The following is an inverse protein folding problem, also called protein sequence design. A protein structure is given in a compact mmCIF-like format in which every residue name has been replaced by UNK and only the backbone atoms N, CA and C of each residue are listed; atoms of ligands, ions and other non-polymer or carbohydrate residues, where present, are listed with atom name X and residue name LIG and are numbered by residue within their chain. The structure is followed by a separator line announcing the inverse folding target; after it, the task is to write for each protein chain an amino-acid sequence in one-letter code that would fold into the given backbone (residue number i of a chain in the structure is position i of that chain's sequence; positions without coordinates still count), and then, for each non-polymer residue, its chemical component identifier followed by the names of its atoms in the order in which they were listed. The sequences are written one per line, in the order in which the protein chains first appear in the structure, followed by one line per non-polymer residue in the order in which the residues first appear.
data_IF_751697077789
#
_entry.id   IF_751697077789
#
_cell.length_a   1.000
_cell.length_b   1.000
_cell.length_c   1.000
_cell.angle_alpha   90.00
_cell.angle_beta   90.00
_cell.angle_gamma   90.00
#
_symmetry.space_group_name_H-M   'P 1'
#
loop_
_entity.id
_entity.type
_entity.pdbx_description
1 polymer ?
#
# COMPACT_ATOMS: atom_id res chain seq x y z
N UNK A 1 25.21 -45.17 -18.97
CA UNK A 1 23.44 -44.20 -19.05
C UNK A 1 23.30 -43.33 -18.23
N UNK A 2 23.71 -41.87 -19.27
CA UNK A 2 23.70 -40.59 -18.54
C UNK A 2 21.79 -40.18 -18.32
N UNK A 3 21.21 -40.61 -16.78
CA UNK A 3 20.08 -40.24 -16.80
C UNK A 3 20.23 -38.41 -17.15
N UNK A 4 19.52 -37.66 -18.49
CA UNK A 4 19.20 -36.32 -18.28
C UNK A 4 18.02 -36.18 -17.58
N UNK A 5 17.66 -35.49 -16.55
CA UNK A 5 16.77 -35.43 -15.82
C UNK A 5 16.24 -34.07 -16.92
N UNK A 6 14.90 -34.11 -16.95
CA UNK A 6 14.40 -33.54 -18.11
C UNK A 6 14.23 -31.62 -17.30
N UNK A 7 14.92 -31.16 -17.92
CA UNK A 7 14.98 -29.52 -17.74
C UNK A 7 13.62 -29.25 -17.73
N UNK A 8 12.98 -28.55 -16.48
CA UNK A 8 11.86 -27.80 -16.57
C UNK A 8 11.36 -26.85 -17.61
N UNK A 9 11.02 -26.94 -18.64
CA UNK A 9 10.90 -25.69 -19.33
C UNK A 9 10.20 -24.81 -18.56
N UNK A 10 10.29 -23.51 -17.74
CA UNK A 10 9.28 -22.86 -17.30
C UNK A 10 8.69 -22.13 -19.02
N UNK A 11 7.73 -22.28 -19.06
CA UNK A 11 6.84 -21.87 -20.09
C UNK A 11 6.15 -20.70 -19.68
N UNK A 12 6.74 -19.59 -19.69
CA UNK A 12 6.23 -18.55 -18.85
C UNK A 12 4.81 -18.38 -20.54
N UNK A 13 3.77 -18.31 -19.90
CA UNK A 13 2.39 -17.76 -20.24
C UNK A 13 2.85 -16.48 -20.98
N UNK A 14 1.57 -16.32 -21.82
CA UNK A 14 1.73 -14.99 -22.69
C UNK A 14 0.94 -14.08 -21.84
N UNK A 15 1.37 -12.71 -21.96
CA UNK A 15 0.28 -11.85 -20.74
C UNK A 15 -0.85 -11.91 -20.79
N UNK A 16 -1.15 -12.18 -22.27
CA UNK A 16 -2.90 -11.68 -22.81
C UNK A 16 -3.44 -13.40 -21.97
N UNK A 17 -3.22 -14.66 -22.18
CA UNK A 17 -4.01 -15.30 -21.35
C UNK A 17 -3.79 -15.19 -20.27
N UNK A 18 -2.48 -14.98 -19.25
CA UNK A 18 -2.57 -14.79 -17.88
C UNK A 18 -3.90 -13.60 -17.08
N UNK A 19 -3.69 -12.49 -18.12
CA UNK A 19 -4.86 -11.29 -17.66
C UNK A 19 -6.21 -11.78 -17.90
N UNK A 20 -6.70 -12.76 -19.51
CA UNK A 20 -7.66 -13.30 -19.00
C UNK A 20 -8.05 -14.51 -18.37
N UNK A 21 -7.09 -15.07 -18.05
CA UNK A 21 -7.71 -16.46 -16.69
C UNK A 21 -7.54 -15.84 -15.47
N UNK A 22 -7.46 -14.52 -15.06
CA UNK A 22 -7.39 -13.29 -13.61
C UNK A 22 -8.61 -12.67 -13.85
N UNK A 23 -9.07 -12.29 -14.97
CA UNK A 23 -10.12 -11.46 -15.15
C UNK A 23 -11.27 -12.89 -15.23
N UNK A 24 -11.24 -14.07 -16.15
CA UNK A 24 -12.14 -15.24 -15.93
C UNK A 24 -12.11 -15.65 -14.40
N UNK A 25 -11.38 -15.91 -13.45
CA UNK A 25 -11.37 -15.94 -11.97
C UNK A 25 -12.06 -15.24 -11.37
N UNK A 26 -11.93 -13.56 -11.58
CA UNK A 26 -12.34 -13.01 -10.37
C UNK A 26 -14.17 -13.15 -10.73
N UNK A 27 -14.30 -13.05 -12.01
CA UNK A 27 -15.94 -13.06 -12.67
C UNK A 27 -16.73 -14.42 -12.10
N UNK A 28 -15.89 -15.85 -11.94
CA UNK A 28 -16.24 -17.07 -11.17
C UNK A 28 -16.16 -16.35 -10.02
N UNK A 29 -15.39 -15.74 -9.25
CA UNK A 29 -15.55 -15.27 -7.65
C UNK A 29 -16.86 -14.84 -7.60
N UNK A 30 -17.29 -13.77 -8.43
CA UNK A 30 -18.14 -12.59 -8.31
C UNK A 30 -19.45 -13.86 -8.23
N UNK A 31 -19.40 -14.25 -9.19
CA UNK A 31 -20.74 -15.27 -9.49
C UNK A 31 -20.89 -16.36 -8.44
N UNK A 32 -19.83 -16.81 -8.40
CA UNK A 32 -19.93 -17.88 -7.15
C UNK A 32 -20.56 -17.35 -5.76
N UNK A 33 -19.70 -16.33 -5.30
CA UNK A 33 -20.24 -15.57 -3.91
C UNK A 33 -21.73 -14.95 -4.22
N UNK A 34 -22.25 -14.53 -5.48
CA UNK A 34 -23.34 -13.70 -5.63
C UNK A 34 -24.41 -15.03 -4.92
N UNK A 35 -24.53 -16.19 -6.10
CA UNK A 35 -25.49 -17.68 -6.05
C UNK A 35 -25.14 -18.01 -4.97
N UNK A 36 -24.23 -18.15 -3.39
CA UNK A 36 -24.01 -18.56 -2.48
C UNK A 36 -24.79 -18.12 -1.45
N UNK A 37 -24.80 -16.45 -1.52
CA UNK A 37 -25.38 -15.51 -0.37
C UNK A 37 -26.77 -15.74 -0.99
N UNK A 38 -27.21 -16.12 -2.12
CA UNK A 38 -28.88 -15.81 -2.46
C UNK A 38 -29.39 -17.50 -2.32
N UNK A 39 -28.89 -18.31 -2.16
CA UNK A 39 -29.44 -19.45 -1.44
C UNK A 39 -29.37 -19.96 0.15
N UNK A 40 -28.15 -18.65 0.60
CA UNK A 40 -27.86 -19.29 2.08
C UNK A 40 -29.15 -18.09 2.98
N UNK A 41 -29.49 -17.08 2.50
CA UNK A 41 -30.77 -16.10 2.77
C UNK A 41 -32.00 -16.96 3.58
N UNK A 42 -31.69 -18.17 4.39
CA UNK A 42 -33.33 -18.55 5.00
C UNK A 42 -31.90 -18.88 6.33
N UNK A 43 -32.96 -18.71 7.63
CA UNK A 43 -32.33 -18.31 9.04
C UNK A 43 -31.38 -19.21 9.42
N UNK A 44 -30.89 -20.17 9.06
CA UNK A 44 -29.98 -20.81 9.83
C UNK A 44 -28.42 -20.88 8.40
N UNK A 45 -28.67 -19.58 7.42
CA UNK A 45 -27.75 -19.41 6.38
C UNK A 45 -26.06 -19.39 7.10
N UNK A 46 -25.78 -18.70 8.31
CA UNK A 46 -25.01 -18.07 8.47
C UNK A 46 -23.75 -19.34 8.73
N UNK A 47 -24.15 -20.28 9.38
CA UNK A 47 -23.20 -21.64 9.69
C UNK A 47 -22.81 -22.22 8.34
N UNK A 48 -23.55 -22.04 7.40
CA UNK A 48 -23.67 -23.22 5.97
C UNK A 48 -22.66 -21.85 5.38
N UNK A 49 -22.76 -20.42 5.46
CA UNK A 49 -21.56 -19.69 4.77
C UNK A 49 -20.86 -20.06 5.14
N UNK A 50 -20.37 -20.23 6.48
CA UNK A 50 -18.80 -20.14 7.63
C UNK A 50 -18.35 -21.52 7.18
N UNK A 51 -19.04 -22.62 6.67
CA UNK A 51 -18.64 -24.13 6.31
C UNK A 51 -18.22 -23.82 4.80
N UNK A 52 -19.03 -23.25 4.08
CA UNK A 52 -18.75 -23.03 2.74
C UNK A 52 -17.53 -21.89 2.67
N UNK A 53 -17.05 -21.26 3.22
CA UNK A 53 -15.92 -20.47 3.34
C UNK A 53 -14.69 -20.96 3.63
N UNK A 54 -14.74 -21.57 4.67
CA UNK A 54 -13.47 -23.08 4.89
C UNK A 54 -13.34 -24.09 3.61
N UNK A 55 -14.36 -24.36 3.31
CA UNK A 55 -13.96 -25.63 2.28
C UNK A 55 -13.20 -24.97 1.13
N UNK A 56 -14.19 -23.30 0.67
CA UNK A 56 -13.81 -22.75 -0.49
C UNK A 56 -11.97 -22.62 -0.34
N UNK A 57 -11.36 -22.15 1.07
CA UNK A 57 -9.93 -21.54 1.48
C UNK A 57 -9.33 -23.42 1.54
N UNK A 58 -9.30 -24.07 1.93
CA UNK A 58 -9.02 -25.61 1.88
C UNK A 58 -8.98 -26.03 0.46
N UNK A 59 -9.91 -25.95 -0.56
CA UNK A 59 -10.44 -25.99 -1.86
C UNK A 59 -8.57 -25.25 -2.43
N UNK A 60 -8.87 -23.99 -2.18
CA UNK A 60 -8.02 -23.19 -2.79
C UNK A 60 -6.49 -23.61 -2.35
N UNK A 61 -6.55 -23.94 -0.89
CA UNK A 61 -4.84 -24.46 -0.82
C UNK A 61 -4.64 -26.00 -1.46
N UNK A 62 -5.24 -26.64 -2.01
CA UNK A 62 -5.69 -27.94 -2.52
C UNK A 62 -4.86 -27.21 -4.00
N UNK A 63 -5.48 -26.84 -4.77
CA UNK A 63 -5.40 -26.31 -6.03
C UNK A 63 -4.39 -25.92 -6.46
N UNK A 64 -3.97 -24.74 -5.08
CA UNK A 64 -2.48 -24.19 -5.46
C UNK A 64 -1.21 -24.94 -4.92
N UNK A 65 -1.23 -26.45 -4.67
CA UNK A 65 -0.02 -27.27 -4.20
C UNK A 65 0.40 -27.81 -5.53
N UNK A 66 -0.54 -27.69 -6.53
CA UNK A 66 0.31 -27.65 -8.09
C UNK A 66 0.92 -26.48 -8.55
N UNK A 67 2.04 -26.56 -8.88
CA UNK A 67 2.89 -24.84 -9.21
C UNK A 67 2.12 -24.90 -10.56
N UNK A 68 1.47 -24.40 -10.91
CA UNK A 68 1.11 -24.05 -12.15
C UNK A 68 0.31 -22.90 -12.01
N UNK A 69 0.71 -21.48 -12.40
CA UNK A 69 0.19 -20.21 -12.04
C UNK A 69 -1.50 -20.48 -13.30
N UNK A 70 -1.65 -21.25 -14.31
CA UNK A 70 -2.70 -21.06 -14.76
C UNK A 70 -3.89 -21.59 -13.69
N UNK A 71 -3.71 -22.59 -12.89
CA UNK A 71 -4.66 -23.48 -12.29
C UNK A 71 -4.32 -22.15 -10.65
N UNK A 72 -3.65 -21.86 -10.35
CA UNK A 72 -3.64 -20.72 -9.44
C UNK A 72 -4.59 -19.73 -9.81
N UNK A 73 -4.33 -19.03 -10.84
CA UNK A 73 -4.90 -17.70 -10.90
C UNK A 73 -6.72 -18.08 -11.56
N UNK A 74 -6.86 -19.63 -12.05
CA UNK A 74 -8.57 -19.95 -12.77
C UNK A 74 -9.19 -20.27 -11.73
N UNK A 75 -8.71 -21.18 -10.82
CA UNK A 75 -9.47 -21.61 -9.45
C UNK A 75 -9.13 -21.35 -8.42
N UNK A 76 -7.41 -21.12 -8.07
CA UNK A 76 -7.13 -21.22 -6.67
C UNK A 76 -7.29 -19.56 -6.18
N UNK A 77 -7.00 -18.36 -6.96
CA UNK A 77 -7.52 -17.21 -6.46
C UNK A 77 -9.07 -17.23 -6.39
N UNK A 78 -9.89 -17.15 -7.41
CA UNK A 78 -11.24 -16.99 -7.31
C UNK A 78 -11.77 -17.91 -5.83
N UNK A 79 -11.35 -18.54 -5.32
CA UNK A 79 -11.69 -20.14 -3.94
C UNK A 79 -11.35 -19.19 -2.83
N UNK A 80 -10.34 -18.81 -3.06
CA UNK A 80 -9.22 -18.06 -2.10
C UNK A 80 -10.27 -16.55 -1.58
N UNK A 81 -10.80 -15.55 -2.70
CA UNK A 81 -11.48 -14.35 -2.54
C UNK A 81 -13.05 -14.86 -2.08
N UNK A 82 -13.62 -16.06 -2.75
CA UNK A 82 -14.75 -16.62 -2.30
C UNK A 82 -15.00 -16.43 -1.03
N UNK A 83 -13.98 -17.36 -0.40
CA UNK A 83 -13.78 -17.73 0.74
C UNK A 83 -13.42 -17.10 1.74
N UNK A 84 -12.84 -15.72 1.45
CA UNK A 84 -12.36 -15.06 3.04
C UNK A 84 -13.63 -13.85 2.70
N UNK A 85 -14.79 -13.77 1.57
CA UNK A 85 -16.08 -12.91 1.63
C UNK A 85 -17.18 -13.44 2.38
N UNK A 86 -16.74 -14.89 1.80
CA UNK A 86 -18.05 -15.59 2.65
C UNK A 86 -17.96 -15.59 4.34
N UNK A 87 -16.77 -15.45 4.68
CA UNK A 87 -15.96 -15.89 6.21
C UNK A 87 -16.31 -14.69 6.53
N UNK A 88 -15.98 -13.57 6.17
CA UNK A 88 -15.85 -12.24 6.56
C UNK A 88 -18.29 -12.46 6.74
N UNK A 89 -18.44 -12.47 5.40
CA UNK A 89 -20.19 -12.37 5.65
C UNK A 89 -20.62 -12.89 6.98
N UNK A 90 -20.24 -14.49 7.00
CA UNK A 90 -20.40 -15.33 8.55
C UNK A 90 -19.84 -14.45 9.23
N UNK A 91 -19.15 -13.96 9.98
CA UNK A 91 -18.89 -13.12 10.81
C UNK A 91 -19.26 -11.89 11.45
N UNK A 92 -20.32 -11.43 10.16
CA UNK A 92 -20.61 -9.77 10.21
C UNK A 92 -20.92 -9.10 11.50
N UNK A 93 -21.58 -9.70 12.07
CA UNK A 93 -21.83 -9.51 13.43
C UNK A 93 -21.01 -8.55 14.19
N UNK A 94 -19.65 -9.19 14.12
CA UNK A 94 -18.59 -8.35 14.88
C UNK A 94 -17.96 -8.46 13.88
N UNK A 95 -17.80 -6.83 12.92
CA UNK A 95 -17.03 -6.60 12.11
C UNK A 95 -15.22 -6.78 12.63
N UNK A 96 -15.20 -6.41 13.59
CA UNK A 96 -13.73 -6.25 14.34
C UNK A 96 -13.08 -8.17 15.17
N UNK A 97 -13.77 -8.96 14.64
CA UNK A 97 -13.54 -10.28 15.36
C UNK A 97 -13.70 -10.90 13.88
N UNK A 98 -14.30 -10.55 12.95
CA UNK A 98 -14.52 -10.82 11.49
C UNK A 98 -12.97 -11.18 10.88
N UNK A 99 -12.44 -9.37 11.17
CA UNK A 99 -11.40 -9.07 10.61
C UNK A 99 -10.19 -9.71 11.03
N UNK A 100 -10.19 -9.92 12.41
CA UNK A 100 -8.84 -10.84 13.57
C UNK A 100 -8.85 -11.80 12.68
N UNK A 101 -9.98 -12.68 12.73
CA UNK A 101 -10.25 -14.15 11.96
C UNK A 101 -9.69 -14.16 10.68
N UNK A 102 -9.90 -13.33 9.80
CA UNK A 102 -9.44 -13.57 8.77
C UNK A 102 -7.96 -13.18 8.47
N UNK A 103 -7.53 -12.51 9.00
CA UNK A 103 -6.39 -11.76 9.45
C UNK A 103 -5.64 -13.01 9.62
N UNK A 104 -5.73 -14.34 10.35
CA UNK A 104 -4.86 -15.21 10.95
C UNK A 104 -5.57 -16.30 10.05
N UNK A 105 -6.59 -16.37 9.35
CA UNK A 105 -6.70 -17.12 8.44
C UNK A 105 -6.22 -17.14 7.21
N UNK A 106 -5.44 -15.87 6.87
CA UNK A 106 -4.78 -15.13 5.48
C UNK A 106 -3.46 -16.10 5.99
N UNK A 107 -2.65 -15.55 7.01
CA UNK A 107 -1.91 -16.33 7.52
C UNK A 107 -1.45 -17.64 7.78
N UNK A 108 -2.14 -18.44 7.67
CA UNK A 108 -2.50 -19.57 7.81
C UNK A 108 -2.39 -20.14 6.21
N UNK A 109 -3.19 -19.65 5.41
CA UNK A 109 -2.98 -20.10 4.03
C UNK A 109 -2.14 -19.16 3.27
N UNK A 110 -1.91 -18.43 3.64
CA UNK A 110 0.03 -18.01 3.30
C UNK A 110 1.16 -18.99 3.30
N UNK A 111 0.77 -19.40 4.71
CA UNK A 111 1.91 -20.31 4.88
C UNK A 111 1.73 -21.84 4.31
N UNK A 112 0.64 -21.94 4.07
CA UNK A 112 0.11 -23.39 3.23
C UNK A 112 0.19 -23.16 1.75
N UNK A 113 -0.03 -22.41 1.37
CA UNK A 113 -0.08 -22.24 -0.57
C UNK A 113 1.34 -22.36 -0.99
N UNK A 114 1.36 -22.80 -1.60
CA UNK A 114 2.97 -23.33 -2.60
C UNK A 114 2.74 -22.08 -4.04
N UNK A 115 2.02 -21.94 -4.80
CA UNK A 115 2.13 -21.51 -5.82
C UNK A 115 2.04 -19.93 -5.45
N UNK A 116 3.26 -19.34 -5.88
CA UNK A 116 4.20 -17.93 -5.53
C UNK A 116 2.72 -16.74 -5.94
N UNK A 117 1.88 -16.80 -7.09
CA UNK A 117 1.09 -15.93 -7.72
C UNK A 117 0.24 -16.38 -6.53
N UNK A 118 -0.32 -16.91 -6.13
CA UNK A 118 -1.59 -16.79 -4.72
C UNK A 118 -0.74 -16.39 -3.39
N UNK A 119 0.30 -16.60 -3.13
CA UNK A 119 1.35 -15.93 -2.11
C UNK A 119 1.19 -14.66 -2.09
N UNK A 120 1.81 -13.63 -3.25
CA UNK A 120 1.72 -12.51 -3.51
C UNK A 120 0.12 -11.86 -3.51
N UNK A 121 -1.18 -12.44 -3.61
CA UNK A 121 -2.57 -11.96 -3.37
C UNK A 121 -2.55 -11.67 -1.99
N UNK A 122 -2.17 -13.07 -1.28
CA UNK A 122 -2.19 -13.17 0.06
C UNK A 122 -1.64 -12.44 1.06
N UNK A 123 -0.30 -12.04 0.59
CA UNK A 123 0.23 -10.82 1.43
C UNK A 123 0.19 -9.77 0.96
N UNK A 124 -0.29 -9.30 0.29
CA UNK A 124 -1.25 -7.99 -0.30
C UNK A 124 -2.76 -7.92 0.51
N UNK A 125 -3.16 -9.23 0.36
CA UNK A 125 -4.54 -9.00 1.53
C UNK A 125 -4.27 -9.04 3.36
N UNK A 126 -2.68 -10.23 3.73
CA UNK A 126 -2.51 -9.98 4.94
C UNK A 126 -1.70 -8.01 5.02
N UNK A 127 -1.60 -7.75 4.13
CA UNK A 127 -0.70 -6.05 4.40
C UNK A 127 -2.09 -5.18 4.70
N UNK A 128 -3.05 -5.77 3.98
CA UNK A 128 -4.21 -4.71 3.83
C UNK A 128 -4.91 -4.68 5.05
N UNK A 129 -5.10 -6.26 5.68
CA UNK A 129 -6.29 -6.18 6.95
C UNK A 129 -5.63 -5.26 8.02
N UNK A 130 -4.83 -5.49 8.51
CA UNK A 130 -4.33 -3.94 9.82
C UNK A 130 -4.95 -2.75 9.45
N UNK A 131 -5.10 -2.37 8.41
CA UNK A 131 -5.67 -1.05 8.08
C UNK A 131 -7.08 -1.46 8.46
N UNK A 132 -7.86 -2.34 8.13
CA UNK A 132 -9.39 -2.19 8.21
C UNK A 132 -9.15 -2.59 10.15
N UNK A 133 -8.68 -3.53 10.70
CA UNK A 133 -8.95 -3.58 11.84
C UNK A 133 -8.49 -2.39 12.77
N UNK A 134 -7.46 -1.78 12.46
CA UNK A 134 -6.93 -0.63 13.10
C UNK A 134 -8.64 0.51 12.58
N UNK A 135 -8.52 0.68 11.71
CA UNK A 135 -10.19 1.51 11.39
C UNK A 135 -11.06 1.18 12.45
N UNK A 136 -11.63 0.14 12.54
CA UNK A 136 -12.52 -0.64 13.00
C UNK A 136 -12.48 -0.38 14.60
N UNK A 137 -11.40 -0.53 15.25
CA UNK A 137 -11.05 -0.17 16.60
C UNK A 137 -11.51 1.64 16.67
N UNK A 138 -11.25 2.20 15.70
CA UNK A 138 -11.41 3.92 15.70
C UNK A 138 -12.92 4.51 15.78
N UNK A 139 -13.29 3.51 14.82
CA UNK A 139 -14.84 4.15 14.41
C UNK A 139 -15.57 3.34 16.00
N UNK A 140 -14.83 2.44 16.81
CA UNK A 140 -15.83 1.63 17.96
C UNK A 140 -15.85 2.95 19.29
N UNK A 141 -14.89 3.76 19.30
CA UNK A 141 -14.64 4.78 20.00
C UNK A 141 -15.14 6.28 19.84
N UNK A 142 -15.96 6.08 18.47
CA UNK A 142 -16.67 7.96 18.47
C UNK A 142 -15.88 9.04 18.79
N UNK A 143 -14.56 8.77 19.23
CA UNK A 143 -13.82 10.08 19.27
C UNK A 143 -12.93 10.67 18.18
N UNK A 144 -12.97 11.26 17.30
CA UNK A 144 -12.46 12.14 16.15
C UNK A 144 -10.72 12.45 17.20
N UNK A 145 -10.42 12.40 17.98
CA UNK A 145 -8.93 12.45 17.95
C UNK A 145 -8.89 11.16 18.30
N UNK A 146 -8.92 9.78 18.78
CA UNK A 146 -8.51 8.81 18.92
C UNK A 146 -8.44 8.13 17.25
N UNK A 147 -9.26 8.59 16.20
CA UNK A 147 -9.18 7.98 15.22
C UNK A 147 -8.66 8.58 14.12
N UNK A 148 -8.00 9.98 14.89
CA UNK A 148 -6.95 10.86 13.71
C UNK A 148 -5.53 10.17 13.82
N UNK A 149 -5.26 9.93 15.41
CA UNK A 149 -4.00 9.32 16.00
C UNK A 149 -3.74 7.98 15.89
N UNK A 150 -4.74 7.26 15.49
CA UNK A 150 -4.44 6.10 14.94
C UNK A 150 -4.27 5.85 13.29
N UNK A 151 -4.81 6.53 12.71
CA UNK A 151 -4.13 7.04 11.10
C UNK A 151 -2.99 7.15 10.75
N UNK A 152 -2.32 8.49 11.42
CA UNK A 152 -0.93 8.46 11.81
C UNK A 152 -0.25 7.30 12.02
N UNK A 153 -0.37 6.68 13.21
CA UNK A 153 0.54 5.23 13.73
C UNK A 153 0.10 4.52 12.47
N UNK A 154 -0.51 4.13 12.03
CA UNK A 154 -0.37 3.21 10.61
C UNK A 154 0.39 3.68 9.59
N UNK A 155 0.34 5.19 9.26
CA UNK A 155 0.79 5.58 8.17
C UNK A 155 2.40 5.78 8.53
N UNK A 156 3.04 6.16 9.98
CA UNK A 156 4.29 5.88 10.32
C UNK A 156 4.55 4.39 10.34
N UNK A 157 3.81 3.30 10.56
CA UNK A 157 4.13 1.64 10.75
C UNK A 157 4.34 1.20 9.15
N UNK A 158 3.81 1.55 8.39
CA UNK A 158 3.77 1.47 6.86
C UNK A 158 4.96 2.38 6.19
N UNK A 159 5.12 3.63 6.27
CA UNK A 159 6.42 4.44 6.09
C UNK A 159 7.26 3.86 6.29
N UNK A 160 7.65 3.21 7.96
CA UNK A 160 9.20 2.13 8.58
C UNK A 160 9.37 1.17 7.69
N UNK A 161 7.97 0.24 7.32
CA UNK A 161 8.26 -0.65 6.73
C UNK A 161 8.65 -0.89 5.48
N UNK A 162 8.10 0.25 4.63
CA UNK A 162 8.80 0.78 3.33
C UNK A 162 10.27 1.26 3.12
N UNK A 163 10.43 1.93 3.68
CA UNK A 163 11.67 2.59 4.27
C UNK A 163 12.89 1.29 4.46
N UNK A 164 12.02 0.34 5.68
CA UNK A 164 12.98 -0.80 5.62
C UNK A 164 13.51 -1.71 4.63
N UNK A 165 12.55 -1.54 3.76
CA UNK A 165 12.83 -2.29 1.73
C UNK A 165 13.46 -1.64 1.44
N UNK A 166 14.10 -0.65 1.48
CA UNK A 166 14.98 0.44 0.84
C UNK A 166 16.26 -0.01 1.30
N UNK A 167 16.92 -0.47 2.00
CA UNK A 167 18.24 -1.15 2.64
C UNK A 167 18.26 -2.45 2.72
N UNK A 168 18.48 -2.84 1.26
CA UNK A 168 18.78 -4.16 0.86
C UNK A 168 19.69 -4.64 1.60
N UNK A 169 20.63 -4.31 2.04
CA UNK A 169 21.86 -5.24 2.60
C UNK A 169 21.43 -5.77 3.70
N UNK A 170 20.46 -5.97 4.42
CA UNK A 170 19.59 -6.60 5.80
C UNK A 170 18.44 -7.28 5.67
N UNK A 171 18.29 -8.01 4.33
CA UNK A 171 17.55 -9.13 3.84
C UNK A 171 18.03 -9.79 2.99
N UNK A 172 18.90 -9.84 2.59
CA UNK A 172 19.83 -10.51 1.54
C UNK A 172 19.87 -12.03 2.06
N UNK A 173 19.67 -12.44 3.08
CA UNK A 173 19.66 -13.98 3.84
C UNK A 173 17.73 -14.67 3.39
N UNK A 174 16.76 -13.97 2.87
CA UNK A 174 15.77 -14.49 2.74
C UNK A 174 15.20 -14.55 1.52
N UNK A 175 14.14 -15.94 0.81
CA UNK A 175 13.29 -15.67 -0.69
C UNK A 175 12.57 -14.34 -0.77
N UNK A 176 12.81 -13.34 0.43
CA UNK A 176 11.46 -12.07 0.13
C UNK A 176 11.62 -11.18 -0.91
N UNK A 177 13.21 -11.31 -1.39
CA UNK A 177 13.11 -10.25 -3.02
C UNK A 177 12.02 -10.68 -3.88
N UNK A 178 11.48 -12.07 -4.13
CA UNK A 178 10.25 -12.24 -5.18
C UNK A 178 8.98 -11.48 -4.44
N UNK A 179 8.56 -10.57 -3.14
CA UNK A 179 8.17 -10.30 -2.49
C UNK A 179 8.12 -9.28 -2.25
N UNK A 180 9.12 -8.48 -2.06
CA UNK A 180 9.43 -6.99 -2.22
C UNK A 180 8.79 -6.13 -2.82
N UNK A 181 8.25 -5.85 -4.11
CA UNK A 181 7.25 -5.36 -4.92
C UNK A 181 5.74 -5.60 -4.34
N UNK A 182 5.83 -6.27 -4.16
CA UNK A 182 4.22 -6.41 -3.40
C UNK A 182 4.58 -5.64 -2.13
N UNK A 183 5.18 -5.89 -1.14
CA UNK A 183 5.41 -5.37 -0.06
C UNK A 183 5.42 -3.54 0.22
N UNK A 184 6.46 -2.92 -1.03
CA UNK A 184 6.30 -1.70 -1.68
C UNK A 184 5.19 -1.27 -1.98
N UNK A 185 4.48 -2.03 -3.12
CA UNK A 185 3.12 -1.70 -3.71
C UNK A 185 2.18 -1.47 -2.69
N UNK A 186 1.83 -2.33 -1.60
CA UNK A 186 0.94 -2.77 -0.80
C UNK A 186 0.85 -1.41 0.46
N UNK A 187 2.55 -1.41 0.72
CA UNK A 187 2.53 -0.14 1.99
C UNK A 187 2.08 1.20 1.26
N UNK A 188 2.76 1.40 0.01
CA UNK A 188 2.50 2.40 -0.54
C UNK A 188 0.58 3.16 -1.14
N UNK A 189 0.31 1.94 -1.63
CA UNK A 189 -1.36 1.96 -1.39
C UNK A 189 -2.17 2.44 -0.66
N UNK A 190 -1.81 1.65 0.76
CA UNK A 190 -2.21 1.80 2.16
C UNK A 190 -1.88 3.42 2.19
N UNK A 191 -1.16 3.52 2.64
CA UNK A 191 -0.62 5.28 3.06
C UNK A 191 -0.98 6.01 1.91
N UNK A 192 -1.50 5.70 1.08
CA UNK A 192 -1.89 6.73 0.19
C UNK A 192 -3.71 7.05 0.67
N UNK A 193 -4.26 5.54 0.85
CA UNK A 193 -5.30 5.62 1.24
C UNK A 193 -5.65 6.32 2.74
N UNK A 194 -4.93 6.05 3.17
CA UNK A 194 -4.91 6.57 4.35
C UNK A 194 -5.23 8.02 4.44
N UNK A 195 -3.90 8.67 3.58
CA UNK A 195 -3.47 9.61 3.62
C UNK A 195 -4.91 10.66 3.16
N UNK A 196 -5.45 10.02 1.90
CA UNK A 196 -6.67 10.36 1.23
C UNK A 196 -8.02 10.76 2.49
N UNK A 197 -7.95 9.85 3.32
CA UNK A 197 -9.03 9.37 4.05
C UNK A 197 -8.81 10.64 5.39
N UNK A 198 -7.36 10.66 6.33
CA UNK A 198 -7.00 11.70 6.83
C UNK A 198 -7.52 12.67 6.41
N UNK A 199 -7.34 13.45 5.28
CA UNK A 199 -7.50 14.95 4.92
C UNK A 199 -9.15 14.95 4.74
N UNK A 200 -10.13 14.20 5.08
CA UNK A 200 -11.26 14.09 5.42
C UNK A 200 -12.21 14.57 6.83
N UNK A 201 -10.93 13.84 8.01
CA UNK A 201 -12.01 14.11 9.07
C UNK A 201 -11.38 15.33 9.89
N UNK A 202 -10.53 16.14 9.19
CA UNK A 202 -10.26 17.38 10.34
C UNK A 202 -10.94 17.93 11.33
N UNK A 203 -10.49 18.01 12.62
CA UNK A 203 -11.53 18.72 13.66
C UNK A 203 -10.41 20.30 14.43
N UNK A 204 -10.46 21.23 14.71
CA UNK A 204 -10.08 22.09 15.07
C UNK A 204 -9.42 21.65 16.37
N UNK A 205 -9.63 20.50 17.49
CA UNK A 205 -8.66 20.65 18.41
C UNK A 205 -8.14 19.96 18.92
N UNK A 206 -7.10 19.37 17.36
CA UNK A 206 -6.27 18.78 17.10
C UNK A 206 -4.84 19.29 16.84
N UNK A 207 -4.31 20.63 16.80
CA UNK A 207 -3.65 21.26 16.09
C UNK A 207 -2.54 21.14 16.36
N UNK A 208 -2.08 21.18 17.78
CA UNK A 208 -0.54 20.76 17.98
C UNK A 208 0.24 19.31 17.52
N UNK A 209 -0.73 18.20 18.06
CA UNK A 209 -0.19 17.16 17.73
C UNK A 209 0.07 16.48 16.07
N UNK A 210 -1.09 17.51 15.70
CA UNK A 210 -1.08 17.18 13.88
C UNK A 210 0.50 18.23 13.55
N UNK A 211 0.28 19.24 13.75
CA UNK A 211 1.97 19.92 13.48
C UNK A 211 3.30 19.00 14.01
N UNK A 212 2.79 18.07 14.99
CA UNK A 212 4.44 17.42 15.79
C UNK A 212 4.48 16.54 14.62
N UNK A 213 3.44 16.19 14.06
CA UNK A 213 3.73 14.83 12.41
C UNK A 213 4.04 15.26 11.58
N UNK A 214 3.52 16.40 11.15
CA UNK A 214 3.88 17.20 9.69
C UNK A 214 5.14 17.62 9.85
N UNK A 215 5.91 17.83 11.34
CA UNK A 215 7.51 18.33 11.85
C UNK A 215 8.56 17.45 11.28
N UNK A 216 7.86 15.98 11.97
CA UNK A 216 8.72 14.63 11.80
C UNK A 216 9.07 13.82 10.46
N UNK A 217 7.71 14.06 9.67
CA UNK A 217 7.83 13.72 8.55
C UNK A 217 8.74 14.59 7.41
N UNK A 218 9.02 16.33 7.53
CA UNK A 218 9.45 17.44 6.82
C UNK A 218 10.75 16.71 7.20
N UNK A 219 11.51 16.68 8.31
CA UNK A 219 12.70 16.73 9.19
C UNK A 219 13.27 15.13 8.47
N UNK A 220 11.99 14.09 8.18
CA UNK A 220 12.79 13.30 7.80
C UNK A 220 12.91 12.80 5.89
N UNK A 221 12.36 14.06 5.40
CA UNK A 221 11.71 14.16 3.98
C UNK A 221 13.12 14.80 3.41
N UNK A 222 13.51 16.19 4.44
CA UNK A 222 14.52 17.00 3.95
C UNK A 222 15.95 15.73 4.58
N UNK A 223 15.92 14.88 5.78
CA UNK A 223 17.39 14.46 5.57
C UNK A 223 17.73 12.81 4.49
N UNK A 224 16.18 12.88 3.74
CA UNK A 224 16.37 11.62 2.65
C UNK A 224 16.80 12.45 1.48
N UNK A 225 16.00 14.39 1.24
CA UNK A 225 16.58 15.13 0.20
C UNK A 225 17.82 15.68 0.17
N UNK A 226 18.81 15.85 1.65
CA UNK A 226 20.19 16.22 2.06
C UNK A 226 20.81 14.79 1.51
N UNK A 227 20.41 13.60 1.80
CA UNK A 227 21.70 12.48 1.50
C UNK A 227 21.41 12.30 -0.07
N UNK A 228 20.36 12.40 -1.08
CA UNK A 228 20.64 12.60 -2.12
C UNK A 228 21.33 13.34 -3.04
N UNK A 229 20.82 14.65 -2.36
CA UNK A 229 21.78 15.88 -3.04
C UNK A 229 23.74 16.23 -2.83
N UNK A 230 23.79 15.48 -1.65
CA UNK A 230 25.22 15.66 -0.78
C UNK A 230 26.25 14.64 -1.58
N UNK A 231 25.65 13.92 -2.61
CA UNK A 231 26.32 12.86 -3.18
C UNK A 231 26.42 13.42 -4.72
N UNK A 232 25.50 14.62 -5.09
CA UNK A 232 25.79 15.02 -6.37
C UNK A 232 26.50 16.45 -6.52
N UNK A 233 26.28 16.92 -5.92
CA UNK A 233 26.72 18.56 -5.20
C UNK A 233 27.06 19.08 -4.39
N UNK A 234 28.18 19.65 -4.90
CA UNK A 234 29.27 20.10 -3.76
C UNK A 234 29.27 21.69 -3.64
N UNK A 235 29.68 22.01 -2.27
CA UNK A 235 30.37 23.25 -1.96
C UNK A 235 28.71 24.71 -2.01
N UNK A 236 28.75 25.45 -2.01
CA UNK A 236 27.98 26.47 -2.26
C UNK A 236 26.51 26.12 -2.92
N UNK A 237 27.03 25.68 -4.07
CA UNK A 237 25.73 25.39 -5.07
C UNK A 237 24.63 24.12 -3.83
N UNK A 238 24.93 23.20 -3.09
CA UNK A 238 25.03 22.25 -2.09
C UNK A 238 24.01 23.20 -1.35
N UNK A 239 24.33 24.19 -0.41
CA UNK A 239 24.29 24.87 0.49
C UNK A 239 22.78 25.54 -0.31
N UNK A 240 23.04 26.28 -1.37
CA UNK A 240 21.53 26.89 -2.12
C UNK A 240 20.31 25.69 -2.02
N UNK A 241 20.98 24.37 -2.96
CA UNK A 241 19.85 23.20 -3.15
C UNK A 241 19.25 22.25 -1.64
N UNK A 242 20.49 22.65 -0.69
CA UNK A 242 19.33 22.17 0.50
C UNK A 242 18.49 23.13 1.25
N UNK A 243 18.65 24.33 1.19
CA UNK A 243 18.39 25.47 1.75
C UNK A 243 16.59 25.53 0.72
N UNK A 244 16.49 25.10 -0.47
CA UNK A 244 15.43 24.90 -1.11
C UNK A 244 14.67 23.76 -0.87
N UNK A 245 15.54 22.66 -0.81
CA UNK A 245 14.71 21.24 -0.09
C UNK A 245 14.17 21.28 0.94
N UNK A 246 15.07 22.23 2.22
CA UNK A 246 14.20 22.80 3.28
C UNK A 246 13.15 23.25 3.65
N UNK A 247 13.02 24.52 2.41
CA UNK A 247 11.84 25.16 2.35
C UNK A 247 10.60 24.51 1.86
N UNK A 248 10.67 23.67 1.05
CA UNK A 248 9.81 22.68 0.46
C UNK A 248 9.29 21.87 1.17
N UNK A 249 10.33 21.05 2.54
CA UNK A 249 9.80 20.39 3.10
C UNK A 249 8.74 21.40 4.11
N UNK A 250 9.23 22.21 4.70
CA UNK A 250 8.91 23.29 5.50
C UNK A 250 7.72 23.53 4.93
N UNK A 251 6.88 24.07 4.15
CA UNK A 251 5.95 23.87 2.98
C UNK A 251 5.06 23.01 3.32
N UNK A 252 5.31 21.83 3.17
CA UNK A 252 4.24 20.26 3.41
C UNK A 252 3.93 20.08 5.16
N UNK A 253 4.82 21.19 6.12
CA UNK A 253 4.31 21.37 7.44
C UNK A 253 2.93 21.66 7.39
N UNK A 254 2.47 22.39 6.43
CA UNK A 254 0.99 23.44 6.27
C UNK A 254 -0.06 22.64 5.97
N UNK A 255 0.07 21.98 5.81
CA UNK A 255 -1.05 20.31 5.60
C UNK A 255 -0.19 18.88 5.93
N UNK A 256 -0.31 18.56 7.43
CA UNK A 256 0.34 17.11 8.04
C UNK A 256 0.14 15.67 6.51
N UNK A 257 -1.26 15.82 5.50
CA UNK A 257 -0.72 15.14 4.99
C UNK A 257 -0.16 15.05 3.26
N UNK A 258 0.44 16.65 3.78
CA UNK A 258 1.31 16.61 2.10
C UNK A 258 2.66 15.96 2.81
N UNK A 259 3.25 16.39 3.95
CA UNK A 259 4.36 15.86 4.44
C UNK A 259 4.85 14.39 4.31
N UNK A 260 4.03 13.43 4.65
CA UNK A 260 4.19 11.62 4.08
C UNK A 260 4.07 11.96 3.33
N UNK A 261 3.19 12.20 1.85
CA UNK A 261 3.29 12.26 0.65
C UNK A 261 4.53 12.29 -0.01
N UNK A 262 5.02 13.22 0.44
CA UNK A 262 6.47 13.79 0.13
C UNK A 262 7.45 13.08 0.18
N UNK A 263 7.12 12.61 1.33
CA UNK A 263 8.55 11.68 2.00
C UNK A 263 8.21 10.36 1.16
N UNK A 264 6.84 9.56 0.99
CA UNK A 264 6.93 8.78 0.31
C UNK A 264 7.52 8.68 -1.54
N UNK A 265 7.02 10.27 -2.00
CA UNK A 265 7.64 10.86 -3.35
C UNK A 265 9.01 10.05 -3.48
N UNK A 266 9.52 10.76 -2.35
CA UNK A 266 11.43 11.03 -1.95
C UNK A 266 12.09 9.29 -1.89
N UNK A 267 11.60 8.62 -0.73
CA UNK A 267 11.64 6.96 -0.64
C UNK A 267 11.23 6.47 -1.63
N UNK A 268 10.79 6.47 -2.82
CA UNK A 268 10.26 5.69 -4.31
C UNK A 268 10.75 6.07 -5.43
N UNK A 269 11.23 7.69 -4.82
CA UNK A 269 12.61 8.03 -5.52
C UNK A 269 14.20 7.54 -5.96
N UNK A 270 14.33 7.47 -4.45
CA UNK A 270 15.69 6.48 -4.06
C UNK A 270 16.16 4.80 -5.00
N UNK A 271 14.73 4.15 -5.07
CA UNK A 271 15.04 3.22 -5.72
C UNK A 271 14.53 3.09 -7.09
N UNK A 272 14.15 3.92 -7.30
CA UNK A 272 13.50 4.43 -9.12
C UNK A 272 12.27 2.97 -9.40
N UNK A 273 11.27 3.13 -7.72
CA UNK A 273 9.88 2.40 -8.36
C UNK A 273 8.69 2.99 -8.74
N UNK A 274 8.48 3.65 -10.11
CA UNK A 274 7.67 4.45 -10.73
C UNK A 274 6.65 3.83 -10.39
N UNK A 275 6.02 2.63 -10.11
CA UNK A 275 4.65 2.56 -9.50
C UNK A 275 4.19 2.97 -8.23
N UNK A 276 5.00 3.16 -6.55
CA UNK A 276 5.12 3.53 -5.95
C UNK A 276 5.16 5.07 -6.19
N UNK A 277 5.76 5.55 -6.93
CA UNK A 277 6.01 7.04 -6.73
C UNK A 277 4.72 7.59 -7.69
N UNK A 278 4.32 7.04 -8.24
CA UNK A 278 2.77 7.58 -9.12
C UNK A 278 1.99 7.21 -7.72
N UNK A 279 1.48 6.27 -6.94
CA UNK A 279 0.63 6.37 -6.13
C UNK A 279 1.05 7.17 -5.02
N UNK A 280 2.14 7.76 -4.80
CA UNK A 280 2.10 8.81 -3.74
C UNK A 280 2.55 10.21 -4.10
N UNK A 281 2.71 10.40 -5.86
CA UNK A 281 2.20 11.73 -6.05
C UNK A 281 0.83 11.45 -6.56
N UNK A 282 -0.18 10.89 -6.60
CA UNK A 282 -2.10 11.04 -6.85
C UNK A 282 -2.38 11.05 -5.27
N UNK A 283 -1.36 10.63 -4.31
CA UNK A 283 -1.88 11.21 -2.77
C UNK A 283 -1.57 12.56 -2.13
N UNK A 284 -0.27 13.40 -3.10
CA UNK A 284 0.42 14.77 -2.88
C UNK A 284 -1.02 15.61 -3.53
N UNK A 285 -1.49 15.17 -4.69
CA UNK A 285 -1.78 15.78 -5.48
C UNK A 285 -3.25 16.35 -4.48
N UNK A 286 -4.02 14.81 -4.26
CA UNK A 286 -5.18 14.91 -3.00
C UNK A 286 -5.02 15.72 -2.13
N UNK A 287 -4.19 15.46 -1.35
CA UNK A 287 -3.91 16.52 0.04
C UNK A 287 -3.57 18.03 -0.27
N UNK A 288 -3.04 18.44 -1.88
CA UNK A 288 -2.98 19.80 -2.03
C UNK A 288 -4.52 19.89 -2.84
N UNK A 289 -5.26 19.14 -3.23
CA UNK A 289 -6.34 19.89 -3.89
C UNK A 289 -7.80 19.86 -2.65
N UNK A 290 -7.26 18.97 -1.36
CA UNK A 290 -8.28 19.60 0.00
C UNK A 290 -7.50 20.91 0.48
N UNK A 291 -6.35 20.84 1.31
CA UNK A 291 -5.70 21.68 1.39
C UNK A 291 -6.26 22.90 0.57
N UNK A 292 -6.24 23.26 -0.54
CA UNK A 292 -7.07 24.07 -0.99
C UNK A 292 -8.39 24.75 -1.20
N UNK A 293 -9.11 24.01 -0.46
CA UNK A 293 -10.86 23.86 -0.31
C UNK A 293 -11.55 23.97 1.45
N UNK A 294 -10.27 23.28 2.06
CA UNK A 294 -10.38 23.11 3.60
C UNK A 294 -10.22 24.58 4.75
N UNK A 295 -9.07 25.21 4.24
CA UNK A 295 -8.30 26.35 4.75
C UNK A 295 -9.45 27.69 4.84
N UNK A 296 -9.53 28.47 5.92
CA UNK A 296 -9.88 29.43 5.94
C UNK A 296 -8.64 30.99 5.74
N UNK A 297 -7.83 30.21 4.36
CA UNK A 297 -6.72 31.11 4.42
C UNK A 297 -7.40 32.07 2.91
N UNK A 298 -6.97 33.31 2.68
CA UNK A 298 -6.93 33.52 1.03
C UNK A 298 -6.58 32.92 0.20
N UNK A 299 -7.64 33.23 -0.78
CA UNK A 299 -7.27 31.95 -1.98
C UNK A 299 -5.90 32.38 -2.51
N UNK A 300 -5.23 33.28 -2.31
CA UNK A 300 -4.22 34.44 -3.33
C UNK A 300 -2.84 33.79 -2.42
N UNK A 301 -2.90 33.29 -0.54
CA UNK A 301 -1.91 32.99 -0.17
C UNK A 301 -1.47 31.21 -0.41
N UNK A 302 -2.96 30.10 -0.54
CA UNK A 302 -2.54 29.43 -0.55
C UNK A 302 -2.36 29.07 -1.79
N UNK A 303 -2.81 29.93 -3.33
CA UNK A 303 -2.14 29.63 -4.35
C UNK A 303 -0.53 30.06 -4.75
N UNK A 304 -0.29 30.75 -3.77
CA UNK A 304 1.35 31.36 -3.65
C UNK A 304 2.34 29.96 -3.10
N UNK A 305 1.54 29.38 -2.05
CA UNK A 305 1.67 28.43 -1.34
C UNK A 305 2.18 26.96 -2.60
N UNK A 306 1.36 26.41 -3.07
CA UNK A 306 1.11 25.61 -4.11
C UNK A 306 1.75 25.88 -5.29
N UNK A 307 2.48 27.02 -5.78
CA UNK A 307 3.08 27.41 -6.40
C UNK A 307 4.44 26.79 -6.28
N UNK A 308 4.47 27.53 -5.15
CA UNK A 308 5.73 27.30 -4.53
C UNK A 308 6.27 26.05 -4.65
N UNK A 309 5.54 25.42 -3.69
CA UNK A 309 5.46 23.63 -3.70
C UNK A 309 5.74 22.86 -4.65
N UNK A 310 4.87 23.47 -5.98
CA UNK A 310 4.51 22.65 -7.29
C UNK A 310 6.09 23.32 -8.18
N UNK A 311 6.71 24.16 -8.00
CA UNK A 311 7.82 24.85 -8.82
C UNK A 311 9.15 24.19 -8.08
N UNK A 312 9.24 24.14 -7.01
CA UNK A 312 10.15 23.05 -6.15
C UNK A 312 9.83 21.62 -6.20
N UNK A 313 9.18 20.91 -6.18
CA UNK A 313 8.59 19.24 -6.69
C UNK A 313 9.44 19.53 -8.48
N UNK A 314 9.27 20.17 -9.07
CA UNK A 314 9.28 20.59 -10.62
C UNK A 314 11.26 20.29 -10.71
N UNK A 315 11.77 21.45 -9.54
CA UNK A 315 13.12 21.45 -9.46
C UNK A 315 13.97 19.73 -9.02
N UNK A 316 12.96 19.98 -8.05
CA UNK A 316 13.89 18.04 -7.54
C UNK A 316 13.50 17.30 -8.69
N UNK A 317 12.30 16.84 -9.43
CA UNK A 317 12.23 16.29 -10.48
C UNK A 317 13.20 16.15 -11.29
N UNK A 318 13.35 17.78 -12.12
CA UNK A 318 14.12 17.96 -13.06
C UNK A 318 15.81 17.86 -12.48
N UNK A 319 16.25 18.18 -11.46
CA UNK A 319 17.43 18.07 -10.78
C UNK A 319 17.74 16.57 -10.75
N UNK A 320 17.07 15.57 -10.59
CA UNK A 320 17.28 14.26 -10.23
C UNK A 320 17.42 13.01 -11.54
N UNK A 321 16.07 13.81 -13.04
CA UNK A 321 15.84 13.12 -14.56
C UNK A 321 17.38 14.02 -15.05
N UNK A 322 17.96 14.82 -14.39
CA UNK A 322 19.08 15.23 -15.53
C UNK A 322 20.49 14.16 -14.64
N UNK A 323 20.25 13.66 -13.82
CA UNK A 323 21.35 12.83 -12.37
C UNK A 323 21.00 11.39 -13.37
N UNK A 324 20.10 10.77 -13.82
CA UNK A 324 20.07 9.60 -13.86
C UNK A 324 20.37 9.37 -15.67
N UNK A 325 19.97 10.72 -16.44
CA UNK A 325 20.39 10.39 -17.65
C UNK A 325 22.38 10.37 -18.25
N UNK A 326 23.12 10.84 -16.81
CA UNK A 326 24.49 11.01 -16.43
C UNK A 326 24.98 9.64 -16.01
N UNK A 327 24.36 8.67 -15.77
CA UNK A 327 24.66 7.24 -14.87
C UNK A 327 24.44 6.40 -16.19
N UNK A 328 23.87 6.66 -17.32
CA UNK A 328 23.83 5.88 -18.60
C UNK A 328 24.33 6.34 -19.34
N UNK A 329 25.39 6.80 -19.25
CA UNK A 329 26.76 7.52 -20.63
C UNK A 329 28.11 7.34 -19.89
#
# INVERSE_FOLDING_TARGET
MENTEPKKTDKHLPWPMLILSGLGGLLIAVLVTVFVLLVADNHNGRISIAITSILFIIGAIATTQKDNDIIAMLFGLPLYITGFVLGFVALIKSESIAMIVEFIVAIIAFALCKSQTCRKCLLFYILWLPLQIGWSFTNFHHDSLFSSVWSYIIVLIYIAIFGGTINKKRIEHLEVDNYLPVVRFTTALVIGVALCYMSFFQGVTQFAFYYAIAFIFASASFAIAYHLLSKHISGAKLAISCLLALLSCAATTVYPAMAPAFLGMMLSFMILDYKCLTIFAAAFVASISKFYYDLDILLIHKSYLLMGVGALFLLIFFCIKLLTKNEQN
#
